data_IF_752953282187
#
_entry.id   IF_752953282187
#
_cell.length_a   1.000
_cell.length_b   1.000
_cell.length_c   1.000
_cell.angle_alpha   90.00
_cell.angle_beta   90.00
_cell.angle_gamma   90.00
#
_symmetry.space_group_name_H-M   'P 1'
#
loop_
_entity.id
_entity.type
_entity.pdbx_description
1 polymer ?
#
# COMPACT_ATOMS: atom_id res chain seq x y z
N UNK A 1 -2.07 -22.58 -7.01
CA UNK A 1 -2.76 -21.93 -6.42
C UNK A 1 -3.73 -21.00 -7.32
N UNK A 2 -4.89 -20.00 -7.62
CA UNK A 2 -5.08 -19.41 -8.72
C UNK A 2 -3.98 -17.85 -7.84
N UNK A 3 -3.85 -17.20 -8.64
CA UNK A 3 -3.60 -16.08 -8.50
C UNK A 3 -4.40 -15.02 -7.61
N UNK A 4 -4.48 -14.41 -6.63
CA UNK A 4 -5.18 -14.03 -6.12
C UNK A 4 -4.94 -12.93 -5.25
N UNK A 5 -5.35 -11.73 -4.83
CA UNK A 5 -5.40 -10.55 -3.72
C UNK A 5 -6.06 -11.02 -2.66
N UNK A 6 -5.19 -10.96 -0.91
CA UNK A 6 -5.88 -11.06 0.33
C UNK A 6 -5.85 -10.09 0.60
N UNK A 7 -6.90 -10.13 1.57
CA UNK A 7 -7.48 -9.43 2.71
C UNK A 7 -7.40 -9.56 3.65
N UNK A 8 -6.72 -8.82 5.07
CA UNK A 8 -7.40 -9.19 6.35
C UNK A 8 -8.51 -8.63 6.89
N UNK A 9 -9.40 -9.21 7.37
CA UNK A 9 -10.81 -8.59 7.96
C UNK A 9 -10.44 -8.94 9.37
N UNK A 10 -11.23 -7.61 9.98
CA UNK A 10 -11.00 -8.13 11.61
C UNK A 10 -12.39 -7.14 12.20
N UNK A 11 -13.02 -7.07 11.04
CA UNK A 11 -14.43 -6.57 11.57
C UNK A 11 -14.91 -4.47 11.68
N UNK A 12 -13.39 -4.14 11.93
CA UNK A 12 -13.64 -2.56 11.95
C UNK A 12 -13.38 -2.28 10.66
N UNK A 13 -14.21 -0.50 10.50
CA UNK A 13 -14.60 -0.16 9.41
C UNK A 13 -13.40 -0.05 8.56
N UNK A 14 -11.95 0.48 8.88
CA UNK A 14 -10.99 0.14 8.13
C UNK A 14 -10.25 -1.43 6.99
N UNK A 15 -10.94 -2.47 8.04
CA UNK A 15 -10.80 -3.32 7.29
C UNK A 15 -12.18 -3.63 6.01
N UNK A 16 -13.14 -3.43 6.19
CA UNK A 16 -14.13 -3.53 5.41
C UNK A 16 -13.68 -2.27 4.29
N UNK A 17 -13.17 -1.27 4.39
CA UNK A 17 -12.43 -0.13 3.56
C UNK A 17 -11.29 -0.60 2.21
N UNK A 18 -10.40 -1.37 3.37
CA UNK A 18 -9.41 -2.30 2.84
C UNK A 18 -10.42 -3.18 1.88
N UNK A 19 -11.28 -4.18 2.26
CA UNK A 19 -11.93 -5.21 1.37
C UNK A 19 -12.56 -4.30 0.10
N UNK A 20 -13.22 -2.95 0.23
CA UNK A 20 -13.97 -2.64 -0.96
C UNK A 20 -12.30 -2.10 -1.57
N UNK A 21 -11.20 -1.59 -1.25
CA UNK A 21 -10.14 -1.10 -2.20
C UNK A 21 -9.97 -2.64 -2.71
N UNK A 22 -9.25 -3.67 -2.12
CA UNK A 22 -8.85 -4.91 -2.59
C UNK A 22 -9.78 -5.69 -3.65
N UNK A 23 -11.33 -5.51 -3.29
CA UNK A 23 -12.13 -5.90 -4.81
C UNK A 23 -12.29 -5.36 -6.24
N UNK A 24 -12.25 -4.04 -5.88
CA UNK A 24 -11.63 -2.89 -7.02
C UNK A 24 -10.24 -3.12 -7.85
N UNK A 25 -9.42 -3.62 -7.05
CA UNK A 25 -8.49 -4.19 -7.33
C UNK A 25 -7.98 -5.32 -8.05
N UNK A 26 -9.20 -6.25 -7.71
CA UNK A 26 -9.28 -7.68 -7.67
C UNK A 26 -9.78 -7.69 -9.29
N UNK A 27 -10.54 -6.99 -9.37
CA UNK A 27 -11.73 -6.71 -10.82
C UNK A 27 -10.31 -6.24 -11.69
N UNK A 28 -9.77 -4.82 -11.43
CA UNK A 28 -9.02 -4.66 -12.42
C UNK A 28 -7.98 -5.60 -12.67
N UNK A 29 -7.15 -6.22 -12.03
CA UNK A 29 -6.55 -7.00 -12.44
C UNK A 29 -6.84 -8.80 -12.85
N UNK A 30 -8.00 -9.29 -12.90
CA UNK A 30 -8.74 -10.26 -12.96
C UNK A 30 -8.34 -11.52 -12.74
N UNK A 31 -8.11 -10.66 -10.54
CA UNK A 31 -7.84 -11.75 -9.95
C UNK A 31 -8.94 -12.27 -8.53
N UNK A 32 -8.75 -13.52 -8.18
CA UNK A 32 -9.41 -13.62 -7.17
C UNK A 32 -9.30 -12.54 -6.35
N UNK A 33 -10.36 -12.52 -5.18
CA UNK A 33 -10.49 -12.00 -3.75
C UNK A 33 -10.37 -13.01 -2.72
N UNK A 34 -9.67 -13.18 -1.73
CA UNK A 34 -9.04 -13.76 -0.90
C UNK A 34 -9.93 -13.06 0.89
N UNK A 35 -10.55 -13.40 1.30
CA UNK A 35 -10.84 -12.66 2.41
C UNK A 35 -10.60 -13.38 3.50
N UNK A 36 -9.25 -13.33 4.41
CA UNK A 36 -8.71 -13.83 5.76
C UNK A 36 -9.29 -13.02 6.52
N UNK A 37 -9.98 -13.82 7.30
CA UNK A 37 -9.69 -14.04 9.13
C UNK A 37 -9.22 -14.27 10.00
N UNK A 38 -8.39 -14.24 10.82
CA UNK A 38 -7.32 -14.96 11.52
C UNK A 38 -8.07 -14.98 12.94
N UNK A 39 -8.19 -15.78 13.90
CA UNK A 39 -9.02 -15.16 15.04
C UNK A 39 -8.54 -16.55 15.41
N UNK A 40 -7.48 -16.37 17.27
CA UNK A 40 -7.21 -17.93 17.68
C UNK A 40 -8.29 -18.76 18.29
N UNK A 41 -8.47 -20.05 18.12
CA UNK A 41 -9.39 -21.01 18.33
C UNK A 41 -9.45 -20.72 19.76
N UNK A 42 -10.49 -20.47 20.37
CA UNK A 42 -10.64 -20.55 22.01
C UNK A 42 -11.36 -21.99 22.13
N UNK A 43 -11.78 -22.66 21.73
CA UNK A 43 -11.91 -23.89 21.70
C UNK A 43 -12.14 -25.17 20.43
N UNK A 44 -11.62 -26.42 20.00
CA UNK A 44 -11.86 -26.81 18.91
C UNK A 44 -13.26 -27.09 18.61
N UNK A 45 -13.55 -26.75 17.49
CA UNK A 45 -14.89 -27.28 16.83
C UNK A 45 -15.38 -27.92 17.54
N UNK A 46 -16.67 -28.31 18.37
CA UNK A 46 -17.34 -29.13 18.38
C UNK A 46 -18.55 -29.45 17.06
N UNK A 47 -18.34 -31.30 17.04
CA UNK A 47 -18.84 -31.83 15.53
C UNK A 47 -20.65 -31.24 15.92
N UNK A 48 -21.11 -30.57 17.04
CA UNK A 48 -22.78 -30.80 17.36
C UNK A 48 -23.07 -29.31 18.08
N UNK A 49 -23.07 -28.14 17.90
CA UNK A 49 -23.33 -27.15 18.53
C UNK A 49 -24.61 -26.12 17.69
N UNK A 50 -25.86 -26.32 18.29
CA UNK A 50 -26.44 -25.14 17.74
C UNK A 50 -25.89 -23.65 17.19
N UNK A 51 -26.31 -23.27 16.39
CA UNK A 51 -25.66 -21.84 15.59
C UNK A 51 -25.35 -20.52 16.46
N UNK A 52 -26.74 -20.70 17.45
CA UNK A 52 -26.93 -19.83 18.47
C UNK A 52 -25.48 -19.82 19.89
N UNK A 53 -25.01 -21.01 19.69
CA UNK A 53 -24.04 -21.22 20.73
C UNK A 53 -22.40 -21.53 20.26
N UNK A 54 -22.42 -21.13 18.52
CA UNK A 54 -20.94 -21.03 18.14
C UNK A 54 -20.11 -20.39 18.27
N UNK A 55 -19.15 -19.95 19.29
CA UNK A 55 -18.05 -19.49 19.24
C UNK A 55 -17.39 -18.69 18.54
N UNK A 56 -17.37 -19.26 16.85
CA UNK A 56 -16.86 -19.09 16.10
C UNK A 56 -17.61 -18.16 15.00
N UNK A 57 -19.14 -18.09 15.93
CA UNK A 57 -20.09 -16.85 15.07
C UNK A 57 -19.66 -15.60 14.48
N UNK A 58 -18.82 -14.87 15.41
CA UNK A 58 -18.25 -13.93 16.00
C UNK A 58 -17.37 -13.49 14.01
N UNK A 59 -16.13 -14.72 14.57
CA UNK A 59 -15.72 -14.66 12.84
C UNK A 59 -16.27 -14.83 11.73
N UNK A 60 -17.11 -16.20 11.42
CA UNK A 60 -17.89 -15.98 9.95
C UNK A 60 -18.55 -14.96 9.84
N UNK A 61 -19.51 -14.43 10.75
CA UNK A 61 -20.10 -12.89 10.62
C UNK A 61 -19.24 -11.68 10.07
N UNK A 62 -17.77 -11.66 10.23
CA UNK A 62 -17.18 -10.79 9.91
C UNK A 62 -17.11 -10.93 8.04
N UNK A 63 -16.42 -11.99 7.91
CA UNK A 63 -16.41 -12.46 6.75
C UNK A 63 -17.67 -12.18 5.35
N UNK A 64 -18.74 -12.74 6.06
CA UNK A 64 -19.74 -13.23 5.61
C UNK A 64 -20.32 -11.84 5.58
N UNK A 65 -20.40 -10.43 6.35
CA UNK A 65 -21.25 -9.65 5.97
C UNK A 65 -20.42 -8.75 4.76
N UNK A 66 -18.65 -9.01 4.80
CA UNK A 66 -17.74 -8.12 4.06
C UNK A 66 -18.44 -8.82 2.38
N UNK A 67 -18.13 -10.07 2.73
CA UNK A 67 -18.71 -10.71 1.37
C UNK A 67 -19.98 -10.35 0.39
N UNK A 68 -20.65 -10.41 1.58
CA UNK A 68 -22.44 -10.20 1.20
C UNK A 68 -22.35 -8.45 0.21
N UNK A 69 -21.60 -7.55 1.35
CA UNK A 69 -21.29 -6.07 0.67
C UNK A 69 -20.17 -6.19 -0.83
N UNK A 70 -19.61 -6.90 -0.89
CA UNK A 70 -18.70 -6.91 -2.00
C UNK A 70 -19.19 -7.59 -3.26
N UNK A 71 -20.21 -8.33 -2.72
CA UNK A 71 -20.76 -9.10 -3.95
C UNK A 71 -22.31 -8.46 -4.48
N UNK A 72 -22.80 -7.68 -3.74
CA UNK A 72 -23.56 -6.70 -4.18
C UNK A 72 -22.84 -6.01 -5.34
N UNK A 73 -21.62 -5.17 -4.49
CA UNK A 73 -20.71 -4.03 -5.82
C UNK A 73 -20.38 -4.79 -6.73
N UNK A 74 -19.58 -5.86 -6.98
CA UNK A 74 -18.86 -6.97 -7.89
C UNK A 74 -19.66 -8.53 -7.94
N UNK A 75 -20.76 -8.38 -8.59
CA UNK A 75 -21.36 -9.87 -9.48
C UNK A 75 -20.49 -11.03 -9.40
N UNK A 76 -19.42 -10.60 -10.46
CA UNK A 76 -18.65 -11.27 -10.83
C UNK A 76 -17.58 -11.66 -10.68
N UNK A 77 -17.16 -10.99 -9.80
CA UNK A 77 -16.20 -11.20 -8.81
C UNK A 77 -15.86 -12.72 -8.04
N UNK A 78 -14.89 -13.46 -8.13
CA UNK A 78 -15.06 -14.59 -7.51
C UNK A 78 -14.14 -14.05 -5.74
N UNK A 79 -14.82 -14.50 -5.18
CA UNK A 79 -14.66 -14.34 -3.74
C UNK A 79 -14.29 -15.78 -3.33
N UNK A 80 -13.47 -15.86 -2.58
CA UNK A 80 -12.76 -17.03 -1.37
C UNK A 80 -13.13 -16.76 0.31
N UNK A 81 -13.22 -17.59 1.06
CA UNK A 81 -13.31 -16.95 2.34
C UNK A 81 -12.30 -17.99 3.06
N UNK A 82 -11.44 -17.44 3.94
CA UNK A 82 -10.36 -18.35 4.38
C UNK A 82 -10.38 -17.71 6.10
N UNK A 83 -10.98 -18.76 6.79
CA UNK A 83 -10.38 -18.30 8.64
C UNK A 83 -10.20 -19.66 9.08
N UNK A 84 -9.05 -18.91 9.75
CA UNK A 84 -7.59 -19.80 10.24
C UNK A 84 -7.62 -19.27 11.49
N UNK A 85 -7.49 -20.13 12.04
CA UNK A 85 -7.09 -20.79 13.45
C UNK A 85 -6.00 -20.43 14.12
N UNK A 86 -5.47 -19.56 13.76
CA UNK A 86 -3.90 -19.30 14.08
C UNK A 86 -3.56 -17.59 14.44
N UNK A 87 -2.86 -17.14 15.11
CA UNK A 87 -2.28 -16.05 14.92
C UNK A 87 -2.42 -14.88 14.27
N UNK A 88 -2.79 -13.89 14.08
CA UNK A 88 -3.25 -13.30 13.17
C UNK A 88 -1.92 -12.67 12.28
N UNK A 89 -1.06 -12.48 13.23
CA UNK A 89 0.70 -11.86 12.16
C UNK A 89 1.22 -13.11 11.25
N UNK A 90 1.00 -14.33 11.75
CA UNK A 90 1.43 -15.52 11.40
C UNK A 90 0.51 -16.10 10.17
N UNK A 91 -0.84 -15.94 10.45
CA UNK A 91 -2.13 -16.28 9.27
C UNK A 91 -1.35 -15.42 7.71
N UNK A 92 -1.26 -14.20 8.33
CA UNK A 92 -1.16 -12.75 7.35
C UNK A 92 -0.13 -13.29 6.41
N UNK A 93 1.30 -13.22 7.28
CA UNK A 93 2.62 -13.63 6.38
C UNK A 93 2.38 -14.99 5.64
N UNK A 94 1.69 -15.77 6.48
CA UNK A 94 1.70 -16.87 5.32
C UNK A 94 0.80 -16.86 4.35
N UNK A 95 -0.61 -16.28 4.27
CA UNK A 95 -1.53 -15.10 3.58
C UNK A 95 -0.49 -14.45 2.06
N UNK A 96 0.00 -13.50 2.72
CA UNK A 96 1.29 -12.78 1.81
C UNK A 96 1.90 -13.67 0.90
N UNK A 97 2.81 -14.82 1.28
CA UNK A 97 3.35 -15.17 0.80
C UNK A 97 2.31 -16.52 -0.73
N UNK A 98 1.74 -16.70 -0.31
CA UNK A 98 0.72 -17.53 -1.03
C UNK A 98 -0.31 -16.49 -2.17
N UNK A 99 -0.21 -15.11 -2.09
CA UNK A 99 -1.00 -13.78 -2.69
C UNK A 99 -0.11 -13.08 -3.43
N UNK A 100 -0.41 -12.34 -4.81
CA UNK A 100 -0.09 -11.43 -5.31
C UNK A 100 0.43 -10.19 -4.78
N UNK A 101 -0.39 -10.03 -4.02
CA UNK A 101 -0.91 -8.91 -2.79
C UNK A 101 -1.39 -8.86 -1.31
N UNK A 102 -0.80 -8.76 -0.72
CA UNK A 102 -2.16 -8.49 0.78
C UNK A 102 -2.67 -7.12 1.12
N UNK A 103 -3.56 -7.07 1.71
CA UNK A 103 -4.72 -5.37 1.73
C UNK A 103 -4.60 -5.52 3.56
N UNK A 104 -4.55 -4.70 3.89
CA UNK A 104 -4.97 -4.54 5.01
C UNK A 104 -5.80 -3.33 5.35
N UNK A 105 -6.57 -2.52 6.71
CA UNK A 105 -6.73 -1.72 7.12
C UNK A 105 -5.99 -0.91 8.15
N UNK A 106 -5.65 0.08 8.17
CA UNK A 106 -4.92 0.69 8.96
C UNK A 106 -5.46 1.72 9.34
N UNK A 107 -5.47 2.75 10.72
CA UNK A 107 -6.21 3.29 10.75
C UNK A 107 -5.57 4.88 10.84
N UNK A 108 -6.63 5.24 10.63
CA UNK A 108 -6.40 6.93 10.21
C UNK A 108 -6.21 7.49 11.57
N UNK A 109 -5.52 8.82 11.93
CA UNK A 109 -5.54 10.31 12.39
C UNK A 109 -6.82 10.80 12.49
N UNK A 110 -7.98 10.39 13.38
CA UNK A 110 -9.39 10.98 13.61
C UNK A 110 -8.63 11.87 14.41
N UNK A 111 -9.26 13.43 14.48
CA UNK A 111 -8.71 14.40 14.74
C UNK A 111 -8.61 14.70 16.47
N UNK A 112 -7.95 14.03 17.34
CA UNK A 112 -8.03 13.74 18.35
C UNK A 112 -6.90 12.13 19.09
N UNK A 113 -5.29 12.46 19.21
CA UNK A 113 -4.43 11.30 19.71
C UNK A 113 -4.18 9.98 19.31
N UNK A 114 -4.42 9.94 17.74
CA UNK A 114 -4.89 8.32 17.27
C UNK A 114 -3.37 7.62 16.35
N UNK A 115 -2.18 7.65 17.32
CA UNK A 115 -1.06 7.20 17.01
C UNK A 115 -0.78 5.66 17.21
N UNK A 116 -1.82 4.80 16.46
CA UNK A 116 -1.73 3.23 16.63
C UNK A 116 -2.11 2.77 15.11
N UNK A 117 -1.10 2.72 14.60
CA UNK A 117 -0.83 1.73 13.25
C UNK A 117 -1.14 0.08 14.01
N UNK A 118 -2.37 -0.54 13.91
CA UNK A 118 -2.90 -1.85 14.61
C UNK A 118 -2.00 -2.69 14.87
N UNK A 119 -1.97 -2.69 16.04
CA UNK A 119 -0.37 -4.01 16.10
C UNK A 119 -0.03 -5.05 15.80
N UNK A 120 -0.79 -5.91 14.65
CA UNK A 120 -1.19 -6.92 13.24
C UNK A 120 -0.41 -6.21 12.41
N UNK A 121 -0.91 -5.18 11.61
CA UNK A 121 -0.36 -4.23 9.88
C UNK A 121 1.14 -3.97 10.21
N UNK A 122 2.12 -3.22 10.91
CA UNK A 122 2.94 -2.95 11.17
C UNK A 122 4.03 -3.76 11.14
N UNK A 123 4.18 -4.87 11.52
CA UNK A 123 4.70 -6.26 12.26
C UNK A 123 4.57 -7.51 10.26
N UNK A 124 3.51 -7.24 10.07
CA UNK A 124 3.32 -7.83 8.58
C UNK A 124 4.38 -7.27 7.73
N UNK A 125 3.95 -5.89 7.22
CA UNK A 125 4.06 -4.79 6.42
C UNK A 125 5.77 -4.85 6.35
N UNK A 126 6.28 -5.06 7.69
CA UNK A 126 7.98 -5.34 8.07
C UNK A 126 8.31 -6.68 7.63
N UNK A 127 7.38 -7.24 7.71
CA UNK A 127 8.26 -8.64 7.11
C UNK A 127 7.74 -9.38 6.05
N UNK A 128 6.57 -9.08 5.16
CA UNK A 128 5.99 -9.93 4.17
C UNK A 128 7.02 -9.77 2.62
N UNK A 129 6.97 -11.26 2.45
CA UNK A 129 7.79 -10.99 1.04
C UNK A 129 6.97 -10.74 -0.30
N UNK A 130 5.75 -10.20 -0.40
CA UNK A 130 5.19 -10.13 -0.86
C UNK A 130 4.26 -8.62 -0.67
N UNK A 131 3.94 -7.81 -1.58
CA UNK A 131 3.33 -6.10 -1.20
C UNK A 131 2.70 -5.99 -0.53
N UNK A 132 2.29 -5.25 0.39
CA UNK A 132 1.21 -5.17 1.51
C UNK A 132 0.83 -3.85 1.27
N UNK A 133 -0.90 -3.77 0.85
CA UNK A 133 -1.33 -2.34 0.79
C UNK A 133 -2.23 -2.32 1.72
N UNK A 134 -1.48 -0.80 2.54
CA UNK A 134 -2.39 -0.06 3.68
C UNK A 134 -4.12 0.66 3.24
N UNK A 135 -5.18 0.53 3.95
CA UNK A 135 -5.69 1.75 2.80
C UNK A 135 -6.75 2.03 4.16
N UNK A 136 -6.83 3.28 4.42
CA UNK A 136 -7.51 3.82 5.58
C UNK A 136 -9.24 3.83 5.20
N UNK A 137 -10.02 4.00 6.45
CA UNK A 137 -11.53 4.43 6.90
C UNK A 137 -10.92 5.97 6.35
N UNK A 138 -12.06 5.93 5.35
CA UNK A 138 -12.33 7.28 4.90
C UNK A 138 -11.54 8.35 3.51
N UNK A 139 -10.62 6.79 2.68
CA UNK A 139 -9.89 7.32 1.48
C UNK A 139 -11.18 7.04 0.76
N UNK A 140 -12.44 6.60 0.61
CA UNK A 140 -13.58 6.56 -0.34
C UNK A 140 -14.47 7.85 -0.17
N UNK A 141 -13.99 8.56 -0.97
CA UNK A 141 -14.61 9.91 -1.59
C UNK A 141 -16.39 9.99 -1.38
N UNK A 142 -16.53 10.40 -0.59
CA UNK A 142 -17.71 10.84 -0.25
C UNK A 142 -17.96 12.36 -0.48
N UNK A 143 -17.06 13.30 -0.34
CA UNK A 143 -17.48 14.59 -0.48
C UNK A 143 -16.73 15.45 -1.41
N UNK A 144 -15.54 15.12 -2.17
CA UNK A 144 -15.43 16.47 -3.56
C UNK A 144 -15.09 15.68 -4.86
N UNK A 145 -15.99 16.33 -5.39
CA UNK A 145 -15.63 15.31 -6.77
C UNK A 145 -14.03 15.97 -7.29
N UNK A 146 -13.50 14.45 -8.00
CA UNK A 146 -12.07 14.78 -7.90
C UNK A 146 -11.53 15.58 -8.86
N UNK A 147 -10.64 16.25 -9.12
CA UNK A 147 -10.13 17.69 -10.18
C UNK A 147 -10.03 16.39 -11.23
N UNK A 148 -10.06 17.37 -11.94
CA UNK A 148 -9.66 17.06 -13.40
C UNK A 148 -7.95 16.34 -13.54
N UNK A 149 -7.34 15.44 -13.78
CA UNK A 149 -6.30 14.78 -13.85
C UNK A 149 -5.42 14.22 -12.24
N UNK A 150 -6.50 14.62 -11.20
CA UNK A 150 -6.20 13.96 -9.83
C UNK A 150 -6.53 12.38 -9.25
N UNK A 151 -7.49 12.32 -10.07
CA UNK A 151 -8.46 11.01 -9.75
C UNK A 151 -7.43 9.76 -10.17
N UNK A 152 -7.38 8.95 -8.97
CA UNK A 152 -6.78 7.88 -9.70
C UNK A 152 -5.04 7.49 -10.02
N UNK A 153 -4.48 8.64 -9.68
CA UNK A 153 -3.09 8.66 -10.43
C UNK A 153 -2.27 7.68 -9.24
N UNK A 154 -1.12 7.35 -9.30
CA UNK A 154 -0.15 6.61 -9.03
C UNK A 154 1.30 7.04 -8.74
N UNK A 155 1.41 7.22 -7.56
CA UNK A 155 2.47 7.85 -6.70
C UNK A 155 3.79 6.68 -6.73
N UNK A 156 4.96 7.04 -7.18
CA UNK A 156 5.86 6.14 -6.52
C UNK A 156 7.44 6.77 -6.26
N UNK A 157 7.78 6.45 -5.26
CA UNK A 157 8.78 6.99 -4.29
C UNK A 157 9.60 5.99 -4.72
N UNK A 158 10.68 6.89 -5.67
CA UNK A 158 12.26 6.26 -6.09
C UNK A 158 13.19 6.77 -5.13
N UNK A 159 13.79 5.43 -5.06
CA UNK A 159 15.43 6.30 -4.36
C UNK A 159 16.30 5.65 -5.61
N UNK A 160 17.15 6.67 -5.68
CA UNK A 160 18.09 6.97 -6.72
C UNK A 160 19.05 6.08 -6.60
N UNK A 161 19.56 5.18 -5.48
CA UNK A 161 20.36 4.94 -5.56
C UNK A 161 20.52 3.22 -4.79
N UNK A 162 20.31 2.37 -5.57
CA UNK A 162 20.32 0.88 -5.41
C UNK A 162 18.95 0.13 -6.46
N UNK A 163 19.11 -0.84 -6.37
CA UNK A 163 17.75 -1.57 -7.37
C UNK A 163 16.59 -1.14 -6.97
N UNK A 164 15.68 -0.85 -7.82
CA UNK A 164 14.31 -0.53 -7.70
C UNK A 164 13.03 -1.46 -8.69
N UNK A 165 13.75 -2.23 -9.26
CA UNK A 165 12.81 -3.10 -10.64
C UNK A 165 11.56 -3.39 -9.53
N UNK A 166 11.36 -4.33 -8.63
CA UNK A 166 10.48 -4.52 -8.10
C UNK A 166 9.31 -3.79 -7.99
N UNK A 167 10.08 -2.52 -7.42
CA UNK A 167 9.01 -1.44 -7.06
C UNK A 167 8.76 -0.47 -8.21
N UNK A 168 9.16 -0.61 -9.35
CA UNK A 168 8.75 0.08 -10.87
C UNK A 168 8.27 -0.94 -11.32
N UNK A 169 8.27 -2.08 -11.08
CA UNK A 169 7.05 -3.03 -12.09
C UNK A 169 5.94 -3.07 -11.55
N UNK A 170 5.80 -3.21 -9.86
CA UNK A 170 4.71 -2.71 -9.04
C UNK A 170 3.79 -1.79 -9.59
N UNK A 171 4.55 -0.79 -9.03
CA UNK A 171 4.38 0.80 -9.73
C UNK A 171 3.34 1.09 -11.04
N UNK A 172 3.88 0.55 -12.18
CA UNK A 172 3.71 0.84 -13.83
C UNK A 172 3.00 -0.42 -13.62
N UNK A 173 2.50 -1.63 -13.38
CA UNK A 173 1.65 -2.79 -12.96
C UNK A 173 -0.20 -2.64 -12.49
N UNK A 174 0.31 -1.47 -11.46
CA UNK A 174 -0.81 -1.05 -10.65
C UNK A 174 -1.28 0.00 -11.66
N UNK A 175 -0.43 1.12 -12.20
CA UNK A 175 -1.37 1.73 -13.01
C UNK A 175 -2.04 1.81 -14.23
N UNK A 176 -1.01 0.84 -15.18
CA UNK A 176 -1.87 -0.40 -16.23
C UNK A 176 -3.23 -0.28 -16.04
N UNK A 177 -3.23 -1.11 -14.56
CA UNK A 177 -4.36 -1.66 -14.67
C UNK A 177 -5.28 -1.10 -14.25
N UNK A 178 -4.80 0.48 -13.58
CA UNK A 178 -6.19 1.63 -13.34
C UNK A 178 -6.07 2.48 -14.45
N UNK A 179 -5.97 2.32 -15.51
CA UNK A 179 -5.16 3.44 -16.33
C UNK A 179 -5.23 4.59 -16.07
N UNK A 180 -4.01 4.83 -15.38
CA UNK A 180 -4.24 6.00 -14.71
C UNK A 180 -2.43 6.22 -14.79
N UNK A 181 -1.90 7.95 -14.56
CA UNK A 181 -1.34 8.01 -14.83
C UNK A 181 -0.23 8.07 -13.77
N UNK A 182 1.60 8.25 -14.12
CA UNK A 182 2.79 7.47 -12.72
C UNK A 182 3.25 8.90 -12.86
N UNK A 183 3.02 8.83 -11.55
CA UNK A 183 4.62 10.12 -11.42
C UNK A 183 5.13 9.86 -9.91
N UNK A 184 6.67 9.40 -10.79
CA UNK A 184 7.90 8.92 -10.10
C UNK A 184 8.05 10.06 -9.37
N UNK A 185 8.42 9.95 -7.96
CA UNK A 185 8.64 11.32 -6.91
C UNK A 185 10.28 11.19 -6.97
N UNK A 186 11.00 12.13 -6.54
CA UNK A 186 12.53 11.80 -6.01
C UNK A 186 12.51 12.33 -4.93
N UNK A 187 12.65 12.15 -3.78
CA UNK A 187 13.56 13.35 -2.40
C UNK A 187 14.98 13.68 -2.24
N UNK A 188 15.22 14.48 -2.61
CA UNK A 188 16.59 14.80 -2.05
C UNK A 188 17.00 15.86 -1.24
N UNK A 189 17.62 15.73 -0.23
CA UNK A 189 17.97 16.60 0.58
C UNK A 189 19.41 17.62 0.54
N UNK A 190 19.06 18.64 0.48
CA UNK A 190 19.75 19.28 -0.17
C UNK A 190 21.36 19.35 0.60
N UNK A 191 22.46 19.29 0.26
CA UNK A 191 23.91 19.44 0.52
C UNK A 191 24.16 20.26 1.71
N UNK A 192 24.59 20.19 2.50
CA UNK A 192 24.91 21.25 4.12
C UNK A 192 25.73 22.60 3.26
N UNK A 193 26.55 22.04 2.58
CA UNK A 193 27.63 23.31 1.65
C UNK A 193 27.01 24.64 0.78
N UNK A 194 25.10 23.68 0.35
CA UNK A 194 24.29 24.99 -0.35
C UNK A 194 23.76 25.67 0.46
N UNK A 195 24.39 25.85 2.08
CA UNK A 195 23.27 26.50 2.63
C UNK A 195 24.49 27.55 2.75
N UNK A 196 24.09 28.76 2.77
CA UNK A 196 24.81 29.92 2.62
C UNK A 196 24.41 31.05 4.07
N UNK A 197 25.17 31.47 4.93
CA UNK A 197 25.05 32.39 5.60
C UNK A 197 23.32 33.26 5.31
N UNK A 198 22.96 33.80 3.74
CA UNK A 198 22.15 34.41 3.45
C UNK A 198 20.84 33.84 2.28
N UNK A 199 21.02 32.20 2.48
CA UNK A 199 20.04 31.86 2.16
C UNK A 199 20.76 30.27 1.57
N UNK A 200 19.88 29.41 0.84
CA UNK A 200 20.07 28.50 -0.14
C UNK A 200 21.07 29.03 -1.42
N UNK A 201 21.89 28.49 -1.72
CA UNK A 201 23.04 28.53 -3.18
C UNK A 201 21.80 28.10 -4.38
N UNK A 202 20.96 28.72 -5.19
CA UNK A 202 20.44 28.72 -6.34
C UNK A 202 21.08 27.51 -7.62
N UNK A 203 22.91 27.90 -7.58
CA UNK A 203 23.36 27.08 -8.27
C UNK A 203 23.01 25.96 -7.87
N UNK A 204 23.89 25.73 -7.13
CA UNK A 204 23.90 24.54 -6.38
C UNK A 204 23.03 23.78 -6.05
N UNK A 205 21.55 24.20 -6.07
CA UNK A 205 20.47 23.64 -5.53
C UNK A 205 20.33 23.00 -7.09
N UNK A 206 19.83 24.01 -7.97
CA UNK A 206 19.67 22.95 -9.45
C UNK A 206 20.77 22.39 -10.16
N UNK A 207 21.71 22.55 -9.81
CA UNK A 207 22.81 21.50 -10.44
C UNK A 207 22.57 20.35 -9.57
N UNK A 208 22.03 20.11 -8.02
CA UNK A 208 21.91 18.78 -7.53
C UNK A 208 20.49 18.26 -8.21
N UNK A 209 19.40 19.15 -8.63
CA UNK A 209 18.23 18.85 -9.13
C UNK A 209 18.46 18.40 -10.17
N UNK A 210 19.23 18.85 -11.28
CA UNK A 210 19.62 18.42 -12.88
C UNK A 210 20.00 16.91 -12.53
N UNK A 211 21.31 16.99 -11.87
CA UNK A 211 22.08 15.52 -11.87
C UNK A 211 20.73 14.43 -11.37
N UNK A 212 19.70 14.64 -10.56
CA UNK A 212 18.62 14.03 -10.03
C UNK A 212 17.79 13.87 -10.75
N UNK A 213 17.61 14.60 -11.71
CA UNK A 213 16.67 14.43 -12.75
C UNK A 213 17.46 13.75 -14.19
N UNK A 214 18.60 13.87 -14.55
CA UNK A 214 19.04 13.17 -15.25
C UNK A 214 19.28 11.62 -14.92
N UNK A 215 19.48 11.08 -13.15
CA UNK A 215 19.30 9.84 -13.24
C UNK A 215 18.30 8.85 -12.77
N UNK A 216 16.57 10.37 -12.35
CA UNK A 216 15.62 9.72 -12.66
C UNK A 216 15.06 9.34 -13.68
N UNK A 217 15.24 10.11 -15.06
CA UNK A 217 15.08 9.72 -16.24
C UNK A 217 15.59 8.34 -16.77
N UNK A 218 16.80 7.97 -16.36
CA UNK A 218 17.93 7.44 -16.95
C UNK A 218 16.91 5.85 -16.30
N UNK A 219 16.51 6.03 -15.17
CA UNK A 219 16.16 4.91 -14.67
C UNK A 219 14.51 4.53 -14.72
N UNK A 220 13.59 5.28 -15.48
CA UNK A 220 12.43 5.34 -15.61
C UNK A 220 12.72 4.73 -16.98
N UNK A 221 13.32 5.13 -18.26
CA UNK A 221 13.21 5.12 -19.32
C UNK A 221 13.14 3.65 -20.14
N UNK A 222 13.68 2.28 -19.59
CA UNK A 222 13.31 1.45 -19.68
C UNK A 222 11.66 0.74 -19.64
N UNK A 223 11.27 1.48 -18.59
CA UNK A 223 10.01 0.98 -18.12
C UNK A 223 8.94 2.25 -19.23
N UNK A 224 9.24 3.36 -19.90
CA UNK A 224 8.63 4.30 -20.55
C UNK A 224 8.58 3.41 -22.18
N UNK A 225 9.76 2.55 -22.29
CA UNK A 225 9.76 2.00 -23.21
C UNK A 225 8.76 0.77 -23.21
N UNK A 226 8.65 -0.09 -22.36
CA UNK A 226 7.46 -0.80 -21.86
C UNK A 226 6.05 -0.94 -21.56
N UNK A 227 5.88 0.57 -21.16
CA UNK A 227 4.50 1.38 -21.12
C UNK A 227 4.22 2.23 -21.91
N UNK A 228 4.30 2.14 -23.32
CA UNK A 228 4.38 3.18 -24.33
C UNK A 228 2.71 4.26 -24.25
N UNK A 229 2.31 3.67 -23.33
CA UNK A 229 1.12 4.51 -23.64
C UNK A 229 0.03 4.88 -22.35
N UNK A 230 1.11 4.73 -21.51
CA UNK A 230 0.94 5.57 -19.84
C UNK A 230 1.71 6.63 -19.59
N UNK A 231 0.82 7.93 -19.66
CA UNK A 231 1.26 8.93 -19.02
C UNK A 231 2.48 9.06 -17.63
N UNK A 232 3.86 9.26 -17.92
CA UNK A 232 4.87 9.05 -16.70
C UNK A 232 5.56 10.41 -16.38
N UNK A 233 4.96 11.00 -15.31
CA UNK A 233 5.74 12.30 -14.70
C UNK A 233 6.80 11.72 -14.18
N UNK A 234 7.43 12.78 -14.01
CA UNK A 234 8.51 12.70 -12.59
C UNK A 234 9.01 13.81 -12.41
N UNK A 235 9.37 13.87 -11.40
CA UNK A 235 9.05 15.06 -10.20
C UNK A 235 10.29 14.87 -9.08
N UNK A 236 10.95 16.05 -8.72
CA UNK A 236 12.09 16.12 -7.20
C UNK A 236 11.79 16.79 -6.49
N UNK A 237 11.69 16.70 -5.44
CA UNK A 237 11.68 17.73 -4.36
C UNK A 237 13.17 18.12 -3.27
N UNK A 238 13.44 19.42 -3.67
CA UNK A 238 14.55 19.48 -2.77
C UNK A 238 14.29 19.77 -1.40
N UNK A 239 14.86 18.83 -0.07
CA UNK A 239 14.25 18.51 0.89
C UNK A 239 14.15 17.58 1.58
N UNK A 240 13.77 17.07 2.78
CA UNK A 240 13.32 16.04 2.77
C UNK A 240 12.27 15.10 2.38
N UNK A 241 13.09 14.20 2.03
CA UNK A 241 12.43 12.82 1.09
C UNK A 241 11.16 12.51 1.77
N UNK A 242 11.03 12.22 2.69
CA UNK A 242 9.44 11.92 3.74
C UNK A 242 8.80 13.01 3.32
N UNK A 243 8.50 14.06 3.06
CA UNK A 243 7.35 15.44 2.97
C UNK A 243 7.65 15.56 1.71
N UNK A 244 8.51 15.26 0.63
CA UNK A 244 8.04 15.12 -0.33
C UNK A 244 7.26 13.96 -1.27
N UNK A 245 7.10 12.92 -0.70
CA UNK A 245 6.99 11.86 -0.83
C UNK A 245 5.26 12.43 -0.62
N UNK A 246 5.08 12.44 0.95
CA UNK A 246 3.79 12.07 1.08
C UNK A 246 2.59 13.34 0.98
N UNK A 247 3.38 14.57 0.34
CA UNK A 247 2.96 15.98 -0.71
C UNK A 247 2.68 15.32 -1.72
N UNK A 248 3.64 14.76 -2.49
CA UNK A 248 3.23 14.02 -3.89
C UNK A 248 2.43 13.31 -3.98
N UNK A 249 1.99 12.61 -3.02
CA UNK A 249 0.73 11.33 -2.59
C UNK A 249 -0.69 12.66 -2.21
N UNK A 250 -0.59 13.52 -2.12
CA UNK A 250 -1.82 14.44 -1.82
C UNK A 250 -2.57 14.29 -3.62
N UNK A 251 -4.33 13.62 -3.28
CA UNK A 251 -5.00 13.42 -4.38
C UNK A 251 -4.65 12.40 -5.11
N UNK A 252 -3.68 11.57 -4.51
CA UNK A 252 -2.95 10.18 -5.59
C UNK A 252 -3.82 8.94 -5.05
N UNK A 253 -4.32 7.71 -6.24
CA UNK A 253 -4.94 7.01 -5.94
C UNK A 253 -4.41 5.92 -5.31
N UNK A 254 -3.03 5.96 -5.32
CA UNK A 254 -2.34 4.81 -4.77
C UNK A 254 -0.70 5.57 -4.39
N UNK A 255 -0.05 5.34 -3.30
CA UNK A 255 1.37 5.99 -3.23
C UNK A 255 2.26 4.38 -2.98
N UNK A 256 2.92 3.97 -3.48
CA UNK A 256 3.99 3.31 -3.69
C UNK A 256 5.78 3.53 -3.18
N UNK A 257 5.38 3.04 -2.01
CA UNK A 257 6.89 2.70 -1.25
C UNK A 257 7.61 1.33 -1.32
N UNK A 258 8.91 1.66 -1.44
CA UNK A 258 9.85 0.57 -1.19
C UNK A 258 10.14 -0.22 0.43
N UNK A 259 10.38 -1.33 0.48
CA UNK A 259 11.24 -1.38 1.68
C UNK A 259 12.22 -2.68 1.63
N UNK A 260 13.33 -2.32 2.20
CA UNK A 260 14.26 -3.34 1.98
C UNK A 260 14.06 -4.81 2.52
N UNK A 261 14.11 -5.91 2.05
CA UNK A 261 14.45 -7.91 1.80
C UNK A 261 15.55 -7.61 3.26
N UNK A 262 16.82 -7.23 2.78
CA UNK A 262 17.96 -7.65 3.65
C UNK A 262 18.49 -6.24 4.19
N UNK A 263 18.29 -5.82 5.63
CA UNK A 263 18.92 -5.54 6.20
C UNK A 263 18.83 -6.23 7.40
N UNK A 264 20.80 -5.91 7.98
CA UNK A 264 21.53 -7.01 8.76
C UNK A 264 21.20 -6.64 10.50
N UNK A 265 20.43 -6.20 10.92
CA UNK A 265 19.95 -5.75 12.00
C UNK A 265 18.83 -6.51 12.50
N UNK A 266 18.94 -7.34 13.99
CA UNK A 266 18.06 -8.07 14.42
C UNK A 266 16.64 -7.92 14.42
N UNK A 267 15.98 -6.28 13.66
CA UNK A 267 15.08 -6.45 13.48
C UNK A 267 14.52 -5.73 12.03
N UNK A 268 13.70 -5.79 11.56
CA UNK A 268 13.04 -5.48 10.13
C UNK A 268 12.82 -3.98 10.23
N UNK A 269 13.00 -3.10 10.11
CA UNK A 269 12.94 -1.16 10.53
C UNK A 269 12.41 -1.42 9.24
N UNK A 270 11.52 -0.52 8.69
CA UNK A 270 10.82 0.41 7.71
C UNK A 270 11.68 1.92 7.87
N UNK A 271 11.86 2.05 6.17
CA UNK A 271 12.48 3.46 6.07
C UNK A 271 12.51 4.70 6.28
N UNK A 272 12.05 5.91 6.94
CA UNK A 272 11.54 7.06 7.33
C UNK A 272 10.57 7.23 5.90
N UNK A 273 10.95 7.34 5.38
CA UNK A 273 9.78 7.89 4.23
C UNK A 273 8.77 6.71 3.82
N UNK A 274 8.87 5.36 3.75
CA UNK A 274 8.07 4.18 4.25
C UNK A 274 7.18 4.51 5.45
N UNK A 275 7.37 4.96 6.38
CA UNK A 275 7.31 5.04 7.98
C UNK A 275 6.35 6.62 7.57
N UNK A 276 6.85 7.35 6.97
CA UNK A 276 5.97 8.57 7.17
C UNK A 276 4.83 8.74 5.92
N UNK A 277 5.10 8.17 4.49
CA UNK A 277 4.03 7.33 3.85
C UNK A 277 2.90 6.53 4.52
N UNK A 278 2.92 5.88 5.38
CA UNK A 278 1.92 4.92 5.90
C UNK A 278 1.16 5.73 7.46
N UNK A 279 1.83 6.53 7.53
CA UNK A 279 1.38 7.66 8.99
C UNK A 279 0.99 8.98 8.27
N UNK A 280 1.10 9.49 7.40
CA UNK A 280 0.96 10.73 7.18
C UNK A 280 -0.41 10.69 5.11
N UNK A 281 0.15 9.74 4.86
CA UNK A 281 -0.55 9.87 3.09
C UNK A 281 -1.90 9.39 3.27
N UNK A 282 -2.62 10.53 2.52
CA UNK A 282 -4.52 10.11 2.46
C UNK A 282 -4.68 9.74 1.17
N UNK A 283 -4.35 8.69 0.93
CA UNK A 283 -4.46 7.55 0.10
C UNK A 283 -3.62 5.92 0.34
N UNK A 284 -4.36 5.22 -0.68
CA UNK A 284 -4.08 3.78 0.05
C UNK A 284 -2.16 3.79 -0.44
N UNK A 285 -1.55 2.92 0.73
CA UNK A 285 -0.45 3.44 0.61
C UNK A 285 0.49 1.99 0.39
N UNK A 286 1.09 1.15 -0.73
CA UNK A 286 1.77 0.08 -1.37
C UNK A 286 3.16 0.01 -0.80
N UNK A 287 3.75 -0.95 0.14
CA UNK A 287 4.68 -1.08 0.54
C UNK A 287 5.45 -2.55 -0.29
N UNK A 288 6.11 -2.28 -0.91
CA UNK A 288 7.05 -3.39 -2.10
C UNK A 288 8.48 -3.49 -2.10
N UNK A 289 8.17 -4.77 -1.05
CA UNK A 289 9.63 -5.34 -0.94
C UNK A 289 10.52 -5.62 -1.85
N UNK A 290 12.00 -5.26 -1.81
CA UNK A 290 12.76 -4.95 -2.61
C UNK A 290 14.55 -5.42 -2.25
N UNK A 291 15.12 -5.66 -3.10
CA UNK A 291 16.76 -5.90 -2.44
C UNK A 291 17.31 -4.74 -2.41
#
# INVERSE_FOLDING_TARGET
>A
MQPAITVGLDGSPESLAAARWASDEAKRRKLALCLLHAWPLLVPEPTRVPAEIDQNYWAKRIVHNAQAELQARHPDLSIIEKLVADDAQKALLQAASESEMLVLGSQGLELVESYFLGDVSMPVVARAERPVVLVRAGTLEEELPPTPGTAGRVVVALKLHGPSDDLLEFAFASAAARGAPLRAVHGRSVPVHAHAPWGLDHGITEEVRQDAQKHLTQVLRPWREKFPRMDVADSIGLGSPAQTVVRAAEGAGLLVVGRRKHRPVVAPRLGAVTQAAIHHAHCAVAVVPHD
#
